data_IF_796881307838
#
_entry.id   IF_796881307838
#
_cell.length_a   1.000
_cell.length_b   1.000
_cell.length_c   1.000
_cell.angle_alpha   90.00
_cell.angle_beta   90.00
_cell.angle_gamma   90.00
#
_symmetry.space_group_name_H-M   'P 1'
#
loop_
_entity.id
_entity.type
_entity.pdbx_description
1 polymer ?
2 polymer ?
3 non-polymer ?
4 water ?
#
# COMPACT_ATOMS: atom_id res chain seq x y z
N UNK A 1 -12.34 19.55 -0.63
CA UNK A 1 -12.05 19.39 -2.05
C UNK A 1 -13.06 18.46 -2.72
N UNK A 2 -12.82 18.09 -3.97
CA UNK A 2 -13.73 17.18 -4.68
C UNK A 2 -12.98 15.86 -4.95
N UNK A 3 -13.68 14.73 -4.95
CA UNK A 3 -13.03 13.43 -5.12
C UNK A 3 -13.41 12.79 -6.45
N UNK A 4 -12.43 12.20 -7.11
CA UNK A 4 -12.69 11.36 -8.26
C UNK A 4 -12.05 10.01 -7.96
N UNK A 5 -12.70 8.91 -8.34
CA UNK A 5 -12.14 7.61 -8.00
C UNK A 5 -12.57 6.56 -9.00
N UNK A 6 -11.71 5.57 -9.21
CA UNK A 6 -12.12 4.46 -10.03
C UNK A 6 -11.29 3.27 -9.62
N UNK A 7 -11.83 2.07 -9.79
CA UNK A 7 -11.13 0.89 -9.36
C UNK A 7 -11.61 -0.24 -10.25
N UNK A 8 -10.73 -0.69 -11.14
CA UNK A 8 -11.13 -1.67 -12.16
C UNK A 8 -10.20 -2.90 -12.24
N UNK A 9 -10.75 -4.00 -12.72
CA UNK A 9 -10.02 -5.26 -12.72
C UNK A 9 -8.98 -5.32 -13.83
N UNK A 10 -9.30 -4.71 -14.98
CA UNK A 10 -8.44 -4.74 -16.14
C UNK A 10 -8.20 -6.17 -16.61
N UNK A 11 -6.95 -6.47 -16.97
CA UNK A 11 -6.64 -7.75 -17.62
C UNK A 11 -6.43 -8.93 -16.67
N UNK A 12 -6.33 -8.67 -15.37
CA UNK A 12 -6.17 -9.75 -14.39
C UNK A 12 -7.41 -10.65 -14.32
N UNK A 13 -7.21 -11.91 -13.93
CA UNK A 13 -8.35 -12.83 -13.79
C UNK A 13 -9.14 -12.61 -12.48
N UNK A 14 -8.64 -11.77 -11.59
CA UNK A 14 -9.36 -11.50 -10.35
C UNK A 14 -9.20 -10.02 -9.97
N UNK A 15 -10.13 -9.50 -9.17
CA UNK A 15 -10.03 -8.12 -8.71
C UNK A 15 -9.66 -8.16 -7.23
N UNK A 16 -8.49 -7.62 -6.90
CA UNK A 16 -8.03 -7.62 -5.51
C UNK A 16 -7.64 -6.22 -4.98
N UNK A 17 -7.80 -5.17 -5.79
CA UNK A 17 -7.63 -3.77 -5.29
C UNK A 17 -8.94 -3.36 -4.62
N UNK A 18 -8.89 -2.38 -3.71
CA UNK A 18 -10.12 -1.72 -3.28
C UNK A 18 -9.75 -0.33 -2.84
N UNK A 19 -10.74 0.54 -2.73
CA UNK A 19 -10.49 1.93 -2.37
C UNK A 19 -11.49 2.33 -1.29
N UNK A 20 -11.09 3.28 -0.44
CA UNK A 20 -11.94 3.72 0.64
C UNK A 20 -11.77 5.25 0.71
N UNK A 21 -12.88 5.97 0.79
CA UNK A 21 -12.87 7.42 0.99
C UNK A 21 -13.99 7.72 2.01
N UNK A 22 -13.61 8.21 3.20
CA UNK A 22 -14.57 8.55 4.24
C UNK A 22 -14.27 9.96 4.74
N UNK A 23 -15.31 10.78 4.89
CA UNK A 23 -15.14 12.18 5.32
C UNK A 23 -16.02 12.50 6.52
N UNK A 24 -15.56 13.44 7.33
CA UNK A 24 -16.33 13.99 8.43
C UNK A 24 -16.27 15.48 8.19
N UNK A 25 -17.38 16.05 7.71
CA UNK A 25 -17.38 17.45 7.30
C UNK A 25 -17.29 18.39 8.50
N UNK A 26 -17.93 18.03 9.60
CA UNK A 26 -17.91 18.89 10.79
C UNK A 26 -16.49 19.02 11.32
N UNK A 27 -15.75 17.92 11.28
CA UNK A 27 -14.37 17.90 11.76
C UNK A 27 -13.30 18.24 10.69
N UNK A 28 -13.73 18.49 9.45
CA UNK A 28 -12.84 18.78 8.31
C UNK A 28 -11.79 17.70 8.13
N UNK A 29 -12.25 16.45 8.19
CA UNK A 29 -11.35 15.32 8.29
C UNK A 29 -11.69 14.35 7.15
N UNK A 30 -10.70 13.88 6.43
CA UNK A 30 -10.98 12.84 5.42
C UNK A 30 -9.93 11.74 5.49
N UNK A 31 -10.33 10.54 5.09
CA UNK A 31 -9.45 9.38 5.06
C UNK A 31 -9.64 8.73 3.69
N UNK A 32 -8.55 8.59 2.94
CA UNK A 32 -8.57 7.93 1.63
C UNK A 32 -7.51 6.85 1.60
N UNK A 33 -7.85 5.70 1.04
CA UNK A 33 -6.94 4.59 1.10
C UNK A 33 -7.03 3.78 -0.18
N UNK A 34 -5.89 3.37 -0.72
CA UNK A 34 -5.95 2.27 -1.68
C UNK A 34 -5.27 1.04 -1.15
N UNK A 35 -5.98 -0.07 -1.28
CA UNK A 35 -5.48 -1.35 -0.82
C UNK A 35 -5.22 -2.22 -2.03
N UNK A 36 -4.04 -2.85 -2.06
CA UNK A 36 -3.69 -3.74 -3.15
C UNK A 36 -3.49 -5.13 -2.56
N UNK A 37 -4.54 -5.93 -2.59
CA UNK A 37 -4.45 -7.30 -2.07
C UNK A 37 -3.76 -8.29 -2.98
N UNK A 38 -3.30 -9.39 -2.41
CA UNK A 38 -2.67 -10.44 -3.19
C UNK A 38 -3.00 -11.79 -2.55
N UNK A 39 -3.04 -12.82 -3.40
CA UNK A 39 -3.37 -14.19 -2.98
C UNK A 39 -4.70 -14.27 -2.26
N UNK A 40 -5.71 -13.59 -2.79
CA UNK A 40 -7.04 -13.61 -2.20
C UNK A 40 -7.51 -12.22 -1.82
N UNK A 41 -8.76 -12.10 -1.39
CA UNK A 41 -9.33 -10.81 -1.04
C UNK A 41 -9.63 -10.66 0.46
N UNK A 42 -9.32 -11.68 1.26
CA UNK A 42 -9.76 -11.66 2.65
C UNK A 42 -9.05 -10.58 3.50
N UNK A 43 -7.77 -10.36 3.26
CA UNK A 43 -7.05 -9.28 3.95
C UNK A 43 -7.58 -7.89 3.61
N UNK A 44 -7.81 -7.64 2.31
CA UNK A 44 -8.38 -6.37 1.86
C UNK A 44 -9.73 -6.13 2.52
N UNK A 45 -10.55 -7.19 2.54
CA UNK A 45 -11.86 -7.07 3.16
C UNK A 45 -11.74 -6.68 4.63
N UNK A 46 -10.86 -7.36 5.35
CA UNK A 46 -10.62 -7.05 6.76
C UNK A 46 -10.21 -5.58 6.91
N UNK A 47 -9.29 -5.14 6.07
CA UNK A 47 -8.70 -3.80 6.25
C UNK A 47 -9.70 -2.67 5.99
N UNK A 48 -10.64 -2.96 5.10
CA UNK A 48 -11.66 -2.01 4.65
C UNK A 48 -12.32 -1.25 5.80
N UNK A 49 -12.77 -1.97 6.83
CA UNK A 49 -13.30 -1.28 7.99
C UNK A 49 -12.31 -1.19 9.15
N UNK A 50 -11.55 -2.26 9.37
CA UNK A 50 -10.67 -2.30 10.55
C UNK A 50 -9.57 -1.25 10.58
N UNK A 51 -8.96 -0.96 9.43
CA UNK A 51 -7.86 0.00 9.45
C UNK A 51 -8.35 1.42 9.71
N UNK A 52 -9.47 1.77 9.08
CA UNK A 52 -10.09 3.08 9.29
C UNK A 52 -10.41 3.32 10.77
N UNK A 53 -11.05 2.33 11.38
CA UNK A 53 -11.50 2.43 12.76
C UNK A 53 -10.32 2.60 13.69
N UNK A 54 -9.26 1.85 13.43
CA UNK A 54 -8.07 1.92 14.27
C UNK A 54 -7.32 3.24 14.11
N UNK A 55 -7.30 3.79 12.90
CA UNK A 55 -6.56 5.02 12.65
C UNK A 55 -7.25 6.20 13.28
N UNK A 56 -8.56 6.23 13.11
CA UNK A 56 -9.41 7.24 13.67
C UNK A 56 -9.28 7.18 15.18
N UNK A 57 -9.26 5.99 15.75
CA UNK A 57 -9.11 5.84 17.19
C UNK A 57 -7.76 6.28 17.72
N UNK A 58 -6.70 5.90 17.02
CA UNK A 58 -5.34 6.22 17.45
C UNK A 58 -5.06 7.71 17.46
N UNK A 59 -5.78 8.45 16.63
CA UNK A 59 -5.58 9.90 16.50
C UNK A 59 -6.56 10.74 17.29
N UNK A 60 -7.66 10.12 17.71
CA UNK A 60 -8.69 10.85 18.44
C UNK A 60 -8.37 10.79 19.91
N UNK A 61 -7.73 9.70 20.31
CA UNK A 61 -7.20 9.58 21.66
C UNK A 61 -6.15 10.64 21.89
N UNK A 62 -6.59 11.83 22.31
CA UNK A 62 -5.69 12.93 22.58
C UNK A 62 -5.84 14.10 21.62
N UNK A 63 -6.90 14.08 20.80
CA UNK A 63 -7.12 15.11 19.79
C UNK A 63 -5.81 15.42 19.09
N UNK A 64 -5.25 14.38 18.50
CA UNK A 64 -3.84 14.31 18.10
C UNK A 64 -3.42 15.02 16.82
N UNK A 65 -4.36 15.27 15.92
CA UNK A 65 -4.02 15.65 14.56
C UNK A 65 -3.30 16.98 14.32
N UNK A 66 -3.74 18.04 14.99
CA UNK A 66 -3.18 19.36 14.72
C UNK A 66 -2.47 19.98 15.94
N UNK A 67 -1.90 19.11 16.78
CA UNK A 67 -1.21 19.49 18.01
C UNK A 67 0.24 19.88 17.76
N UNK A 68 0.79 19.30 16.71
CA UNK A 68 2.03 19.69 16.08
C UNK A 68 3.14 18.79 16.58
N UNK A 69 2.74 17.69 17.23
CA UNK A 69 3.66 16.66 17.65
C UNK A 69 3.77 15.60 16.56
N UNK A 70 4.62 15.86 15.58
CA UNK A 70 4.84 14.92 14.49
C UNK A 70 5.20 13.54 15.01
N UNK A 71 6.08 13.51 15.99
CA UNK A 71 6.53 12.27 16.60
C UNK A 71 5.37 11.45 17.13
N UNK A 72 4.46 12.11 17.84
CA UNK A 72 3.30 11.44 18.44
C UNK A 72 2.31 10.92 17.38
N UNK A 73 2.05 11.73 16.36
CA UNK A 73 1.18 11.31 15.26
C UNK A 73 1.79 10.12 14.55
N UNK A 74 3.10 10.21 14.27
CA UNK A 74 3.82 9.15 13.61
C UNK A 74 3.73 7.86 14.44
N UNK A 75 3.99 7.96 15.74
CA UNK A 75 3.94 6.77 16.57
C UNK A 75 2.55 6.19 16.65
N UNK A 76 1.53 7.05 16.69
CA UNK A 76 0.15 6.56 16.74
C UNK A 76 -0.24 5.75 15.50
N UNK A 77 0.08 6.28 14.32
CA UNK A 77 -0.29 5.61 13.08
C UNK A 77 0.47 4.31 12.89
N UNK A 78 1.74 4.30 13.31
CA UNK A 78 2.51 3.04 13.29
C UNK A 78 1.85 1.96 14.16
N UNK A 79 1.53 2.30 15.40
CA UNK A 79 0.87 1.38 16.31
C UNK A 79 -0.50 0.95 15.80
N UNK A 80 -1.22 1.86 15.14
CA UNK A 80 -2.49 1.51 14.52
C UNK A 80 -2.33 0.38 13.49
N UNK A 81 -1.38 0.58 12.57
CA UNK A 81 -1.08 -0.40 11.54
C UNK A 81 -0.66 -1.74 12.16
N UNK A 82 0.26 -1.68 13.12
CA UNK A 82 0.79 -2.89 13.73
C UNK A 82 -0.31 -3.65 14.48
N UNK A 83 -1.19 -2.91 15.13
CA UNK A 83 -2.30 -3.47 15.86
C UNK A 83 -3.30 -4.17 14.94
N UNK A 84 -3.61 -3.53 13.81
CA UNK A 84 -4.54 -4.10 12.85
C UNK A 84 -3.99 -5.38 12.29
N UNK A 85 -2.67 -5.42 12.03
CA UNK A 85 -2.04 -6.60 11.44
C UNK A 85 -2.06 -7.76 12.41
N UNK A 86 -1.77 -7.46 13.67
CA UNK A 86 -1.92 -8.41 14.76
C UNK A 86 -3.31 -9.05 14.74
N UNK A 87 -4.33 -8.22 14.64
CA UNK A 87 -5.72 -8.70 14.63
C UNK A 87 -6.09 -9.47 13.35
N UNK A 88 -5.57 -8.99 12.23
CA UNK A 88 -5.73 -9.73 10.97
C UNK A 88 -5.09 -11.12 11.02
N UNK A 89 -3.89 -11.22 11.59
CA UNK A 89 -3.21 -12.52 11.60
C UNK A 89 -3.99 -13.53 12.45
N UNK A 90 -4.52 -13.06 13.58
CA UNK A 90 -5.38 -13.90 14.41
C UNK A 90 -6.60 -14.35 13.62
N UNK A 91 -7.25 -13.38 12.96
CA UNK A 91 -8.44 -13.64 12.17
C UNK A 91 -8.16 -14.65 11.06
N UNK A 92 -7.05 -14.46 10.36
CA UNK A 92 -6.67 -15.37 9.29
C UNK A 92 -6.45 -16.79 9.82
N UNK A 93 -5.96 -16.87 11.06
CA UNK A 93 -5.61 -18.15 11.65
C UNK A 93 -6.84 -18.89 12.18
N UNK A 94 -7.77 -18.15 12.76
CA UNK A 94 -8.98 -18.75 13.35
C UNK A 94 -10.15 -18.79 12.37
N UNK A 95 -10.46 -17.65 11.76
CA UNK A 95 -11.52 -17.59 10.75
C UNK A 95 -10.97 -18.02 9.40
N UNK A 96 -9.95 -18.88 9.45
CA UNK A 96 -9.32 -19.40 8.26
C UNK A 96 -8.49 -20.62 8.60
N UNK A 97 -7.82 -21.16 7.59
CA UNK A 97 -7.90 -20.58 6.26
C UNK A 97 -8.81 -21.35 5.25
N UNK A 98 -8.52 -22.62 4.92
CA UNK A 98 -7.33 -23.35 5.33
C UNK A 98 -6.23 -23.16 4.28
N UNK A 99 -6.62 -22.67 3.11
CA UNK A 99 -5.66 -22.34 2.06
C UNK A 99 -5.66 -20.85 1.72
N UNK A 100 -6.28 -20.06 2.59
CA UNK A 100 -6.25 -18.60 2.49
C UNK A 100 -4.89 -18.13 2.98
N UNK A 101 -4.08 -17.65 2.05
CA UNK A 101 -2.74 -17.15 2.33
C UNK A 101 -2.65 -15.68 1.91
N UNK A 102 -3.73 -14.94 2.08
CA UNK A 102 -3.82 -13.61 1.50
C UNK A 102 -3.00 -12.57 2.26
N UNK A 103 -2.88 -11.41 1.64
CA UNK A 103 -2.28 -10.24 2.26
C UNK A 103 -2.71 -9.02 1.48
N UNK A 104 -2.30 -7.86 1.94
CA UNK A 104 -2.62 -6.63 1.21
C UNK A 104 -1.65 -5.51 1.56
N UNK A 105 -1.35 -4.68 0.58
CA UNK A 105 -0.62 -3.45 0.88
C UNK A 105 -1.63 -2.34 1.15
N UNK A 106 -1.14 -1.15 1.51
CA UNK A 106 -2.03 -0.08 1.87
C UNK A 106 -1.32 1.27 1.82
N UNK A 107 -1.93 2.23 1.17
CA UNK A 107 -1.44 3.60 1.17
C UNK A 107 -2.62 4.46 1.62
N UNK A 108 -2.47 5.12 2.76
CA UNK A 108 -3.55 5.84 3.39
C UNK A 108 -3.19 7.32 3.47
N UNK A 109 -4.12 8.20 3.14
CA UNK A 109 -3.89 9.61 3.34
C UNK A 109 -4.94 10.15 4.28
N UNK A 110 -4.49 10.85 5.32
CA UNK A 110 -5.44 11.46 6.21
C UNK A 110 -5.27 12.97 6.13
N UNK A 111 -6.36 13.70 6.00
CA UNK A 111 -6.29 15.15 6.01
C UNK A 111 -7.18 15.66 7.14
N UNK A 112 -6.71 16.63 7.91
CA UNK A 112 -7.58 17.28 8.88
C UNK A 112 -7.22 18.76 8.93
N UNK A 113 -8.20 19.61 8.64
CA UNK A 113 -7.95 21.02 8.42
C UNK A 113 -6.87 21.19 7.35
N UNK A 114 -5.74 21.81 7.68
CA UNK A 114 -4.71 22.05 6.68
C UNK A 114 -3.46 21.18 6.84
N UNK A 115 -3.57 20.08 7.57
CA UNK A 115 -2.44 19.15 7.68
C UNK A 115 -2.80 17.84 6.98
N UNK A 116 -1.81 17.18 6.39
CA UNK A 116 -2.04 15.90 5.72
C UNK A 116 -0.94 14.94 6.13
N UNK A 117 -1.30 13.69 6.37
CA UNK A 117 -0.31 12.66 6.67
C UNK A 117 -0.57 11.48 5.77
N UNK A 118 0.50 10.77 5.44
CA UNK A 118 0.36 9.56 4.62
C UNK A 118 1.00 8.42 5.37
N UNK A 119 0.31 7.29 5.43
CA UNK A 119 0.83 6.09 6.07
C UNK A 119 0.88 5.07 4.97
N UNK A 120 2.04 4.49 4.74
CA UNK A 120 2.25 3.73 3.52
C UNK A 120 3.03 2.45 3.76
N UNK A 121 2.49 1.32 3.27
CA UNK A 121 3.29 0.13 3.10
C UNK A 121 3.05 -0.47 1.70
N UNK A 122 4.12 -0.84 1.01
CA UNK A 122 3.96 -1.61 -0.22
C UNK A 122 4.34 -0.83 -1.45
N UNK A 123 3.60 -1.00 -2.55
CA UNK A 123 4.05 -0.40 -3.82
C UNK A 123 3.01 0.41 -4.60
N UNK A 124 1.90 0.78 -3.96
CA UNK A 124 1.08 1.86 -4.51
C UNK A 124 1.90 3.13 -4.29
N UNK A 125 1.41 4.26 -4.80
CA UNK A 125 2.19 5.49 -4.72
C UNK A 125 1.23 6.65 -4.63
N UNK A 126 1.66 7.72 -3.96
CA UNK A 126 0.86 8.94 -3.87
C UNK A 126 1.70 10.08 -4.40
N UNK A 127 1.11 10.93 -5.22
CA UNK A 127 1.80 12.11 -5.76
C UNK A 127 0.90 13.30 -5.66
N UNK A 128 1.44 14.50 -5.65
CA UNK A 128 0.62 15.69 -5.78
C UNK A 128 1.18 16.71 -6.76
N UNK A 129 0.36 17.66 -7.16
CA UNK A 129 0.82 18.76 -7.98
C UNK A 129 0.73 20.04 -7.17
N UNK A 130 1.82 20.79 -7.11
CA UNK A 130 1.87 22.00 -6.29
C UNK A 130 2.48 23.13 -7.11
N UNK A 131 1.69 24.14 -7.42
CA UNK A 131 2.09 25.19 -8.35
C UNK A 131 2.70 24.64 -9.63
N UNK A 132 2.08 23.59 -10.16
CA UNK A 132 2.52 23.02 -11.43
C UNK A 132 3.65 22.02 -11.35
N UNK A 133 4.16 21.77 -10.14
CA UNK A 133 5.32 20.90 -9.94
C UNK A 133 4.91 19.60 -9.29
N UNK A 134 5.52 18.50 -9.70
CA UNK A 134 5.18 17.22 -9.08
C UNK A 134 5.97 16.96 -7.79
N UNK A 135 5.28 16.43 -6.79
CA UNK A 135 5.93 15.89 -5.60
C UNK A 135 5.53 14.42 -5.44
N UNK A 136 6.51 13.53 -5.49
CA UNK A 136 6.24 12.10 -5.20
C UNK A 136 6.36 11.91 -3.69
N UNK A 137 5.26 11.47 -3.06
CA UNK A 137 5.11 11.57 -1.60
C UNK A 137 5.47 10.29 -0.87
N UNK A 138 5.59 9.20 -1.62
CA UNK A 138 5.85 7.91 -0.97
C UNK A 138 7.02 7.21 -1.66
N UNK A 139 7.56 6.19 -1.01
CA UNK A 139 8.67 5.42 -1.55
C UNK A 139 8.22 3.95 -1.56
N UNK A 140 8.88 3.10 -2.34
CA UNK A 140 8.42 1.72 -2.52
C UNK A 140 9.02 0.76 -1.52
N UNK A 141 8.23 -0.20 -1.04
CA UNK A 141 8.78 -1.30 -0.26
C UNK A 141 8.90 -2.55 -1.11
N UNK A 142 10.03 -2.64 -1.80
CA UNK A 142 10.33 -3.73 -2.71
C UNK A 142 11.69 -4.33 -2.34
N UNK A 143 11.83 -5.65 -2.48
CA UNK A 143 13.08 -6.29 -2.08
C UNK A 143 14.14 -6.31 -3.20
N UNK A 144 14.29 -5.17 -3.87
CA UNK A 144 15.16 -4.98 -5.03
C UNK A 144 15.05 -3.51 -5.38
N UNK A 145 16.05 -2.95 -6.07
CA UNK A 145 15.95 -1.56 -6.51
C UNK A 145 17.06 -0.68 -5.99
N UNK A 146 16.88 0.65 -6.09
CA UNK A 146 17.92 1.60 -5.72
C UNK A 146 17.42 2.80 -4.92
N UNK A 147 16.12 3.01 -4.85
CA UNK A 147 15.59 4.13 -4.07
C UNK A 147 15.95 3.96 -2.61
N UNK A 148 15.79 5.03 -1.82
CA UNK A 148 16.10 5.00 -0.39
C UNK A 148 15.59 3.72 0.27
N UNK A 149 14.28 3.49 0.20
CA UNK A 149 13.65 2.36 0.86
C UNK A 149 14.21 1.00 0.41
N UNK A 150 14.54 0.89 -0.88
CA UNK A 150 14.95 -0.40 -1.48
C UNK A 150 16.19 -1.06 -0.85
N UNK A 151 17.26 -0.31 -0.71
CA UNK A 151 18.48 -0.87 -0.13
C UNK A 151 18.25 -1.26 1.33
N UNK A 152 17.49 -0.42 2.04
CA UNK A 152 17.19 -0.68 3.44
C UNK A 152 16.27 -1.89 3.62
N UNK A 153 15.35 -2.10 2.69
CA UNK A 153 14.43 -3.22 2.80
C UNK A 153 15.16 -4.54 2.62
N UNK A 154 16.04 -4.58 1.63
CA UNK A 154 16.81 -5.78 1.35
C UNK A 154 17.70 -6.08 2.53
N UNK A 155 18.29 -5.04 3.10
CA UNK A 155 19.09 -5.21 4.31
C UNK A 155 18.25 -5.78 5.44
N UNK A 156 17.07 -5.20 5.66
CA UNK A 156 16.18 -5.68 6.71
C UNK A 156 15.75 -7.14 6.54
N UNK A 157 15.42 -7.54 5.31
CA UNK A 157 15.03 -8.92 5.01
C UNK A 157 16.18 -9.91 5.26
N UNK A 158 17.37 -9.58 4.77
CA UNK A 158 18.53 -10.43 4.96
C UNK A 158 18.87 -10.51 6.44
N UNK A 159 18.68 -9.39 7.14
CA UNK A 159 18.92 -9.34 8.58
C UNK A 159 17.99 -10.29 9.32
N UNK A 160 16.77 -10.47 8.80
CA UNK A 160 15.80 -11.35 9.41
C UNK A 160 16.07 -12.81 9.06
N UNK A 161 17.07 -13.04 8.21
CA UNK A 161 17.44 -14.38 7.81
C UNK A 161 16.70 -14.90 6.60
N UNK A 162 16.01 -14.03 5.88
CA UNK A 162 15.34 -14.41 4.65
C UNK A 162 16.28 -14.27 3.46
N UNK A 163 15.85 -14.73 2.30
CA UNK A 163 16.66 -14.58 1.11
C UNK A 163 15.78 -14.08 -0.03
N UNK A 164 16.41 -13.62 -1.10
CA UNK A 164 15.69 -13.03 -2.22
C UNK A 164 16.07 -13.67 -3.54
N UNK A 165 15.10 -14.22 -4.26
CA UNK A 165 15.35 -14.80 -5.58
C UNK A 165 14.34 -14.24 -6.54
N UNK A 166 14.76 -13.98 -7.78
CA UNK A 166 13.87 -13.41 -8.79
C UNK A 166 13.15 -12.18 -8.26
N UNK A 167 13.84 -11.38 -7.45
CA UNK A 167 13.25 -10.18 -6.87
C UNK A 167 12.07 -10.43 -5.95
N UNK A 168 12.04 -11.61 -5.32
CA UNK A 168 10.96 -11.95 -4.37
C UNK A 168 11.54 -12.55 -3.11
N UNK A 169 10.95 -12.24 -1.97
CA UNK A 169 11.40 -12.81 -0.70
C UNK A 169 11.13 -14.31 -0.67
N UNK A 170 12.18 -15.10 -0.46
CA UNK A 170 12.10 -16.56 -0.58
C UNK A 170 11.53 -17.00 -1.93
N UNK A 171 11.74 -16.17 -2.94
CA UNK A 171 11.29 -16.47 -4.30
C UNK A 171 9.80 -16.35 -4.46
N UNK A 172 9.14 -15.82 -3.42
CA UNK A 172 7.69 -15.80 -3.33
C UNK A 172 7.15 -14.37 -3.47
N UNK A 173 7.37 -13.55 -2.46
CA UNK A 173 6.60 -12.31 -2.42
C UNK A 173 7.39 -11.10 -2.94
N UNK A 174 6.76 -10.31 -3.81
CA UNK A 174 7.42 -9.21 -4.52
C UNK A 174 7.35 -7.85 -3.80
N UNK A 175 6.74 -7.81 -2.62
CA UNK A 175 6.74 -6.62 -1.74
C UNK A 175 7.27 -7.02 -0.38
N UNK A 176 7.87 -6.07 0.34
CA UNK A 176 8.56 -6.38 1.58
C UNK A 176 7.77 -5.92 2.80
N UNK A 177 6.76 -5.09 2.56
CA UNK A 177 5.85 -4.70 3.62
C UNK A 177 4.40 -4.90 3.18
N UNK A 178 3.62 -5.50 4.06
CA UNK A 178 2.22 -5.82 3.76
C UNK A 178 1.51 -6.29 5.02
N UNK A 179 0.18 -6.11 5.02
CA UNK A 179 -0.71 -6.73 6.00
C UNK A 179 -0.92 -8.19 5.62
N UNK A 180 -1.13 -9.05 6.62
CA UNK A 180 -1.40 -10.45 6.35
C UNK A 180 -0.12 -11.22 6.08
N UNK A 181 -0.15 -12.08 5.05
CA UNK A 181 1.03 -12.82 4.64
C UNK A 181 1.68 -13.58 5.81
N UNK A 182 0.85 -14.30 6.54
CA UNK A 182 1.24 -14.96 7.80
C UNK A 182 2.45 -15.88 7.67
N UNK A 183 2.64 -16.46 6.48
CA UNK A 183 3.75 -17.38 6.23
C UNK A 183 5.09 -16.68 6.22
N UNK A 184 5.10 -15.35 6.25
CA UNK A 184 6.33 -14.59 6.35
C UNK A 184 6.49 -13.98 7.73
N UNK A 185 5.52 -14.22 8.58
CA UNK A 185 5.50 -13.64 9.90
C UNK A 185 5.48 -14.63 11.07
N UNK A 186 4.31 -15.11 11.45
CA UNK A 186 4.20 -15.92 12.65
C UNK A 186 4.19 -17.40 12.25
N UNK A 187 4.20 -17.66 10.94
CA UNK A 187 4.20 -19.03 10.43
C UNK A 187 5.35 -19.29 9.45
N UNK A 188 6.43 -18.54 9.57
CA UNK A 188 7.57 -18.67 8.67
C UNK A 188 8.27 -20.01 8.82
N UNK A 189 8.32 -20.54 10.04
CA UNK A 189 8.92 -21.85 10.25
C UNK A 189 8.09 -22.95 9.60
N UNK A 190 6.78 -22.86 9.77
CA UNK A 190 5.85 -23.77 9.12
C UNK A 190 6.04 -23.70 7.60
N UNK A 191 6.28 -22.49 7.10
CA UNK A 191 6.52 -22.27 5.68
C UNK A 191 7.66 -23.12 5.14
N UNK A 192 8.78 -23.14 5.86
CA UNK A 192 9.90 -23.99 5.49
C UNK A 192 9.48 -25.46 5.38
N UNK A 193 8.73 -25.93 6.38
CA UNK A 193 8.23 -27.31 6.42
C UNK A 193 7.41 -27.67 5.19
N UNK A 194 6.42 -26.83 4.89
CA UNK A 194 5.54 -27.04 3.75
C UNK A 194 6.33 -27.17 2.46
N UNK A 195 7.41 -26.40 2.36
CA UNK A 195 8.27 -26.42 1.19
C UNK A 195 8.89 -27.79 0.98
N UNK A 196 9.38 -28.36 2.06
CA UNK A 196 9.91 -29.72 2.00
C UNK A 196 8.82 -30.69 1.55
N UNK A 197 7.66 -30.61 2.21
CA UNK A 197 6.54 -31.49 1.89
C UNK A 197 6.08 -31.35 0.44
N UNK A 198 6.25 -30.16 -0.14
CA UNK A 198 5.82 -29.90 -1.51
C UNK A 198 6.97 -29.91 -2.51
N UNK A 199 8.15 -30.25 -2.01
CA UNK A 199 9.31 -30.48 -2.85
C UNK A 199 9.87 -29.25 -3.54
N UNK A 200 9.93 -28.14 -2.83
CA UNK A 200 10.49 -26.93 -3.37
C UNK A 200 11.93 -26.76 -2.89
N UNK A 201 12.28 -27.49 -1.84
CA UNK A 201 13.65 -27.52 -1.34
C UNK A 201 13.87 -28.73 -0.43
N UNK A 202 15.12 -28.96 -0.06
CA UNK A 202 15.48 -30.16 0.69
C UNK A 202 15.43 -29.92 2.19
N UNK A 203 15.39 -31.01 2.93
CA UNK A 203 15.41 -30.98 4.38
C UNK A 203 16.68 -30.30 4.89
N UNK A 204 17.81 -30.64 4.28
CA UNK A 204 19.08 -30.07 4.73
C UNK A 204 19.12 -28.57 4.50
N UNK A 205 18.37 -28.09 3.51
CA UNK A 205 18.29 -26.66 3.26
C UNK A 205 17.65 -25.94 4.44
N UNK A 206 16.52 -26.47 4.91
CA UNK A 206 15.79 -25.86 6.03
C UNK A 206 16.68 -25.78 7.27
N UNK A 207 17.56 -26.77 7.43
CA UNK A 207 18.46 -26.82 8.57
C UNK A 207 19.35 -25.58 8.64
N UNK A 208 19.77 -25.08 7.48
CA UNK A 208 20.67 -23.93 7.44
C UNK A 208 19.96 -22.59 7.59
N UNK A 209 18.65 -22.64 7.77
CA UNK A 209 17.86 -21.41 7.92
C UNK A 209 17.68 -21.04 9.38
N UNK A 210 17.73 -19.74 9.67
CA UNK A 210 17.57 -19.24 11.03
C UNK A 210 16.87 -17.89 11.02
N UNK A 211 15.55 -17.91 11.08
CA UNK A 211 14.75 -16.68 11.07
C UNK A 211 14.85 -15.91 12.37
N UNK A 212 15.31 -14.68 12.29
CA UNK A 212 15.48 -13.83 13.48
C UNK A 212 14.29 -12.91 13.72
N UNK A 213 13.73 -12.38 12.65
CA UNK A 213 12.54 -11.54 12.73
C UNK A 213 11.59 -11.84 11.60
N UNK A 214 10.48 -11.13 11.54
CA UNK A 214 9.55 -11.26 10.42
C UNK A 214 10.16 -10.69 9.17
N UNK A 215 10.03 -11.42 8.08
CA UNK A 215 10.54 -10.97 6.78
C UNK A 215 9.66 -9.89 6.18
N UNK A 216 8.35 -10.06 6.29
CA UNK A 216 7.41 -9.02 5.88
C UNK A 216 6.90 -8.36 7.14
N UNK A 217 6.79 -7.04 7.13
CA UNK A 217 6.22 -6.33 8.27
C UNK A 217 5.16 -5.34 7.80
N UNK A 218 4.22 -5.00 8.69
CA UNK A 218 3.16 -4.03 8.38
C UNK A 218 3.48 -2.61 8.89
N UNK A 219 4.67 -2.42 9.41
CA UNK A 219 5.09 -1.10 9.92
C UNK A 219 5.18 -0.08 8.79
N UNK A 220 4.36 0.98 8.84
CA UNK A 220 4.28 1.92 7.72
C UNK A 220 5.36 2.97 7.78
N UNK A 221 5.73 3.49 6.62
CA UNK A 221 6.44 4.77 6.58
C UNK A 221 5.40 5.82 6.80
N UNK A 222 5.74 6.88 7.53
CA UNK A 222 4.75 7.91 7.81
C UNK A 222 5.32 9.25 7.32
N UNK A 223 4.54 9.97 6.52
CA UNK A 223 4.97 11.25 5.96
C UNK A 223 4.01 12.37 6.30
N UNK A 224 4.56 13.53 6.67
CA UNK A 224 3.74 14.73 6.79
C UNK A 224 3.87 15.53 5.51
N UNK A 225 2.73 15.84 4.90
CA UNK A 225 2.69 16.57 3.65
C UNK A 225 2.06 17.93 3.85
N UNK A 226 2.87 18.99 3.75
CA UNK A 226 2.41 20.38 3.93
C UNK A 226 1.31 20.67 2.92
N UNK A 227 0.19 21.22 3.36
CA UNK A 227 -0.82 21.61 2.39
C UNK A 227 -0.77 23.12 2.24
N UNK A 228 -0.82 23.59 1.01
CA UNK A 228 -0.76 25.01 0.75
C UNK A 228 -1.82 25.33 -0.28
N UNK A 229 -2.12 26.62 -0.43
CA UNK A 229 -3.17 27.06 -1.34
C UNK A 229 -2.85 26.75 -2.80
N UNK A 230 -1.60 26.46 -3.12
CA UNK A 230 -1.26 26.10 -4.51
C UNK A 230 -1.15 24.61 -4.78
N UNK A 231 -1.54 23.77 -3.83
CA UNK A 231 -1.69 22.33 -4.11
C UNK A 231 -2.93 22.20 -4.99
N UNK A 232 -2.74 21.70 -6.21
CA UNK A 232 -3.79 21.64 -7.18
C UNK A 232 -4.59 20.33 -7.08
N UNK A 233 -3.89 19.21 -6.91
CA UNK A 233 -4.59 17.95 -6.71
C UNK A 233 -3.64 16.92 -6.16
N UNK A 234 -4.18 15.87 -5.57
CA UNK A 234 -3.38 14.80 -5.01
C UNK A 234 -3.90 13.52 -5.63
N UNK A 235 -3.00 12.58 -5.92
CA UNK A 235 -3.42 11.30 -6.54
C UNK A 235 -2.87 10.12 -5.75
N UNK A 236 -3.75 9.22 -5.31
CA UNK A 236 -3.30 7.95 -4.74
C UNK A 236 -3.68 6.90 -5.76
N UNK A 237 -2.76 6.02 -6.13
CA UNK A 237 -3.12 4.94 -7.07
C UNK A 237 -2.35 3.65 -6.85
N UNK A 238 -2.90 2.51 -7.29
CA UNK A 238 -2.15 1.27 -7.23
C UNK A 238 -1.09 1.21 -8.35
N UNK A 239 -0.19 0.25 -8.23
CA UNK A 239 0.91 0.14 -9.20
C UNK A 239 0.40 -0.28 -10.59
N UNK A 240 -0.89 -0.60 -10.68
CA UNK A 240 -1.49 -0.89 -12.00
C UNK A 240 -1.44 0.35 -12.88
N UNK A 241 -1.45 1.51 -12.23
CA UNK A 241 -1.25 2.77 -12.96
C UNK A 241 0.26 3.07 -13.15
N UNK A 242 0.98 3.25 -12.04
CA UNK A 242 2.37 3.73 -12.10
C UNK A 242 3.36 2.85 -12.88
N UNK A 243 3.13 1.54 -12.92
CA UNK A 243 4.00 0.64 -13.66
C UNK A 243 3.95 0.92 -15.17
N UNK A 244 2.88 1.53 -15.64
CA UNK A 244 2.68 1.76 -17.09
C UNK A 244 2.61 3.23 -17.47
N UNK A 245 2.71 4.13 -16.49
CA UNK A 245 2.65 5.55 -16.80
C UNK A 245 3.43 6.32 -15.73
N UNK A 246 4.49 6.99 -16.15
CA UNK A 246 5.41 7.74 -15.29
C UNK A 246 4.67 8.85 -14.55
N UNK A 247 5.04 9.13 -13.30
CA UNK A 247 4.19 10.03 -12.54
C UNK A 247 4.13 11.44 -13.14
N UNK A 248 5.21 11.88 -13.77
CA UNK A 248 5.20 13.19 -14.39
C UNK A 248 4.22 13.20 -15.54
N UNK A 249 4.06 12.06 -16.21
CA UNK A 249 3.06 11.98 -17.26
C UNK A 249 1.64 11.98 -16.73
N UNK A 250 1.40 11.26 -15.62
CA UNK A 250 0.04 11.24 -15.12
C UNK A 250 -0.35 12.61 -14.57
N UNK A 251 0.60 13.30 -13.95
CA UNK A 251 0.30 14.62 -13.44
C UNK A 251 -0.06 15.59 -14.56
N UNK A 252 0.73 15.60 -15.63
CA UNK A 252 0.41 16.44 -16.78
C UNK A 252 -0.95 16.07 -17.37
N UNK A 253 -1.21 14.79 -17.47
CA UNK A 253 -2.46 14.33 -18.04
C UNK A 253 -3.67 14.81 -17.22
N UNK A 254 -3.59 14.71 -15.90
CA UNK A 254 -4.69 15.11 -15.04
C UNK A 254 -4.91 16.61 -15.10
N UNK A 255 -3.80 17.35 -15.05
CA UNK A 255 -3.83 18.81 -15.17
C UNK A 255 -4.54 19.23 -16.46
N UNK A 256 -4.17 18.58 -17.57
CA UNK A 256 -4.83 18.83 -18.85
C UNK A 256 -6.32 18.53 -18.80
N UNK A 257 -6.70 17.41 -18.19
CA UNK A 257 -8.11 17.04 -18.09
C UNK A 257 -8.90 18.12 -17.33
N UNK A 258 -8.38 18.50 -16.17
CA UNK A 258 -9.05 19.48 -15.31
C UNK A 258 -9.15 20.86 -15.99
N UNK A 259 -8.11 21.25 -16.72
CA UNK A 259 -8.18 22.49 -17.48
C UNK A 259 -9.28 22.39 -18.53
N UNK A 260 -9.45 21.19 -19.07
CA UNK A 260 -10.42 20.98 -20.13
C UNK A 260 -11.88 21.07 -19.63
N UNK A 261 -12.21 20.34 -18.57
CA UNK A 261 -13.61 20.21 -18.17
C UNK A 261 -13.86 20.33 -16.67
N UNK A 262 -12.80 20.54 -15.89
CA UNK A 262 -12.93 20.73 -14.45
C UNK A 262 -13.61 19.60 -13.69
N UNK A 263 -13.72 18.42 -14.30
CA UNK A 263 -14.44 17.30 -13.70
C UNK A 263 -13.48 16.20 -13.23
N UNK A 264 -13.23 16.15 -11.92
CA UNK A 264 -12.22 15.24 -11.38
C UNK A 264 -12.63 13.78 -11.60
N UNK A 265 -13.92 13.50 -11.50
CA UNK A 265 -14.35 12.12 -11.71
C UNK A 265 -14.09 11.70 -13.15
N UNK A 266 -14.37 12.58 -14.11
CA UNK A 266 -14.07 12.26 -15.51
C UNK A 266 -12.57 12.16 -15.77
N UNK A 267 -11.79 13.02 -15.13
CA UNK A 267 -10.32 12.94 -15.23
C UNK A 267 -9.84 11.58 -14.78
N UNK A 268 -10.39 11.11 -13.67
CA UNK A 268 -9.96 9.85 -13.09
C UNK A 268 -10.28 8.65 -14.00
N UNK A 269 -11.49 8.64 -14.53
CA UNK A 269 -11.91 7.59 -15.45
C UNK A 269 -11.11 7.59 -16.73
N UNK A 270 -10.84 8.78 -17.28
CA UNK A 270 -10.06 8.87 -18.52
C UNK A 270 -8.62 8.43 -18.27
N UNK A 271 -8.08 8.75 -17.10
CA UNK A 271 -6.74 8.32 -16.74
C UNK A 271 -6.67 6.80 -16.67
N UNK A 272 -7.65 6.18 -16.02
CA UNK A 272 -7.64 4.73 -15.92
C UNK A 272 -7.72 4.12 -17.32
N UNK A 273 -8.45 4.75 -18.23
CA UNK A 273 -8.55 4.22 -19.60
C UNK A 273 -7.22 4.32 -20.35
N UNK A 274 -6.47 5.39 -20.11
CA UNK A 274 -5.12 5.50 -20.65
C UNK A 274 -4.25 4.35 -20.18
N UNK A 275 -4.28 4.06 -18.88
CA UNK A 275 -3.55 2.91 -18.37
C UNK A 275 -3.94 1.61 -19.07
N UNK A 276 -5.23 1.42 -19.33
CA UNK A 276 -5.65 0.20 -20.04
C UNK A 276 -5.21 0.23 -21.50
N UNK A 277 -5.28 1.40 -22.13
CA UNK A 277 -4.88 1.52 -23.53
C UNK A 277 -3.38 1.21 -23.67
N UNK A 278 -2.62 1.49 -22.60
CA UNK A 278 -1.20 1.19 -22.58
C UNK A 278 -0.95 -0.28 -22.23
N UNK A 279 -2.04 -1.01 -22.05
CA UNK A 279 -2.01 -2.42 -21.67
C UNK A 279 -1.28 -2.73 -20.36
N UNK A 280 -1.60 -1.95 -19.33
CA UNK A 280 -1.26 -2.36 -17.98
C UNK A 280 -1.86 -3.73 -17.73
N UNK A 281 -1.16 -4.56 -16.98
CA UNK A 281 -1.58 -5.93 -16.76
C UNK A 281 -2.03 -6.19 -15.34
N UNK A 282 -2.42 -5.15 -14.63
CA UNK A 282 -2.84 -5.30 -13.25
C UNK A 282 -4.19 -4.63 -13.03
N UNK A 283 -4.79 -4.89 -11.86
CA UNK A 283 -5.93 -4.10 -11.40
C UNK A 283 -5.41 -2.66 -11.27
N UNK A 284 -6.29 -1.70 -11.52
CA UNK A 284 -5.93 -0.27 -11.53
C UNK A 284 -6.92 0.47 -10.66
N UNK A 285 -6.43 1.12 -9.60
CA UNK A 285 -7.32 1.90 -8.74
C UNK A 285 -6.71 3.28 -8.58
N UNK A 286 -7.54 4.31 -8.62
CA UNK A 286 -7.05 5.68 -8.61
C UNK A 286 -8.02 6.49 -7.78
N UNK A 287 -7.47 7.34 -6.91
CA UNK A 287 -8.26 8.31 -6.16
C UNK A 287 -7.60 9.66 -6.41
N UNK A 288 -8.37 10.63 -6.86
CA UNK A 288 -7.86 11.97 -7.07
C UNK A 288 -8.64 12.95 -6.20
N UNK A 289 -7.90 13.72 -5.40
CA UNK A 289 -8.47 14.81 -4.62
C UNK A 289 -8.18 16.09 -5.37
N UNK A 290 -9.21 16.75 -5.87
CA UNK A 290 -9.09 18.00 -6.62
C UNK A 290 -9.32 19.14 -5.64
N UNK A 291 -8.28 19.90 -5.38
CA UNK A 291 -8.36 21.01 -4.42
C UNK A 291 -8.60 22.33 -5.14
N UNK A 292 -8.73 22.28 -6.47
CA UNK A 292 -9.06 23.46 -7.27
C UNK A 292 -7.90 24.36 -7.67
N UNK A 293 -7.76 25.48 -6.98
CA UNK A 293 -6.71 26.45 -7.32
C UNK A 293 -6.76 27.12 -8.69
N UNK A 294 -5.61 27.17 -9.34
CA UNK A 294 -5.52 27.78 -10.67
C UNK A 294 -4.93 26.80 -11.68
N UNK B 1 3.34 -7.48 -12.23
CA UNK B 1 3.62 -8.89 -12.06
C UNK B 1 2.82 -9.49 -10.90
N UNK B 2 2.52 -10.78 -10.99
CA UNK B 2 1.86 -11.47 -9.89
C UNK B 2 2.68 -11.24 -8.63
N UNK B 3 2.02 -10.83 -7.56
CA UNK B 3 2.71 -10.38 -6.35
C UNK B 3 3.29 -11.49 -5.53
N UNK B 4 2.82 -12.71 -5.73
CA UNK B 4 3.30 -13.85 -4.98
C UNK B 4 3.65 -15.01 -5.92
N UNK B 5 4.41 -15.98 -5.43
CA UNK B 5 4.76 -17.12 -6.28
C UNK B 5 5.13 -18.27 -5.36
N UNK B 6 5.09 -19.49 -5.88
CA UNK B 6 5.55 -20.63 -5.07
C UNK B 6 7.00 -20.36 -4.72
N UNK B 7 7.37 -20.57 -3.46
CA UNK B 7 8.73 -20.21 -3.04
C UNK B 7 9.85 -21.04 -3.68
N UNK B 8 11.04 -20.47 -3.65
CA UNK B 8 12.21 -21.09 -4.22
C UNK B 8 13.44 -20.73 -3.39
N UNK B 9 14.33 -21.69 -3.21
CA UNK B 9 15.58 -21.42 -2.53
C UNK B 9 16.47 -20.61 -3.44
N UNK B 10 17.58 -20.11 -2.91
CA UNK B 10 18.52 -19.33 -3.73
C UNK B 10 19.03 -20.14 -4.93
X LIG C 1 -1.01 -4.17 -8.06
X LIG D 1 -2.91 -7.05 -6.23
#
# INVERSE_FOLDING_TARGET
>A
MRWGYTSVQGFRDEMEDDIVIRSDAVDSFSYAAVFDGHAGSSSVKFLREELYKECVGALQAGSLLNGGDFAAIKEALIKAFESVDRNLLKWLEANGDEEDESGSTATVMIIRNDVSFIAHIGESCAVLSRSGQIEELTDYHRPYGSSRAAIQEVKRVKEAGGWIVNGRICGDIAVSRAFGDIRFKTKKNDMLKKGVDEGRWSEKFVSRIEFKGDMVVATPDIFQVPLTSDVEFIILASDGLWDYMKSSDVVSYVRDQLRKHGNVQLACESLAQVALDRRSQDNISIIIADLGRTLEHHHHHH
>B
RKTVAKPKGPSGSPW
>C hetero
1 MN MN
>D hetero
1 MN MN
#
